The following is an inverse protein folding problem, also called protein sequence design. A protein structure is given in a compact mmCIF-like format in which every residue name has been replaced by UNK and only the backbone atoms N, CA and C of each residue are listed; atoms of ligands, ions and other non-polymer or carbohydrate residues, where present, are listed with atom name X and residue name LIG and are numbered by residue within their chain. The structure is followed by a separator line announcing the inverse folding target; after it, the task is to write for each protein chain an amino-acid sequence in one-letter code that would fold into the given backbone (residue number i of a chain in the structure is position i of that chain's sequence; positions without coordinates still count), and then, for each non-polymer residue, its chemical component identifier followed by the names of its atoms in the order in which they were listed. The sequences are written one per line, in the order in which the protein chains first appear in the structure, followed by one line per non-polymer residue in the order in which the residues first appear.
data_IF_189300162369
#
_entry.id   IF_189300162369
#
_cell.length_a   1.000
_cell.length_b   1.000
_cell.length_c   1.000
_cell.angle_alpha   90.00
_cell.angle_beta   90.00
_cell.angle_gamma   90.00
#
_symmetry.space_group_name_H-M   'P 1'
#
loop_
_entity.id
_entity.type
_entity.pdbx_description
1 polymer ?
#
# COMPACT_ATOMS: atom_id res chain seq x y z
N UNK A 1 3.36 10.88 10.66
CA UNK A 1 3.59 11.51 11.93
C UNK A 1 5.00 11.23 12.79
N UNK A 2 5.53 11.55 13.47
CA UNK A 2 6.52 10.95 14.74
C UNK A 2 5.79 11.08 15.89
N UNK A 3 6.08 10.24 16.31
CA UNK A 3 5.75 9.74 17.68
C UNK A 3 6.11 10.37 18.98
N UNK A 4 7.16 10.89 19.39
CA UNK A 4 7.23 11.97 20.01
C UNK A 4 6.78 12.68 20.20
N UNK A 5 6.52 13.52 19.06
CA UNK A 5 6.65 15.20 19.13
C UNK A 5 5.49 15.61 18.70
N UNK A 6 4.52 14.73 17.61
CA UNK A 6 3.45 14.57 16.75
C UNK A 6 3.57 15.33 15.61
N UNK A 7 4.85 15.75 15.39
CA UNK A 7 5.07 16.81 13.98
C UNK A 7 4.69 15.81 12.58
N UNK A 8 4.00 16.52 12.30
CA UNK A 8 3.73 15.60 10.47
C UNK A 8 5.11 15.79 9.55
N UNK A 9 5.27 14.76 8.94
CA UNK A 9 6.67 15.18 7.91
C UNK A 9 6.12 14.64 6.64
N UNK A 10 5.86 16.33 5.58
CA UNK A 10 5.29 16.16 4.92
C UNK A 10 6.07 15.49 3.25
N UNK A 11 5.73 14.88 2.49
CA UNK A 11 6.32 14.31 1.39
C UNK A 11 7.50 15.21 0.48
N UNK A 12 8.20 14.65 0.65
CA UNK A 12 9.44 15.56 -0.12
C UNK A 12 10.52 16.71 0.58
N UNK A 13 10.00 17.20 1.52
CA UNK A 13 11.00 17.28 2.65
C UNK A 13 12.35 17.05 2.44
N UNK A 14 13.49 17.70 2.65
CA UNK A 14 14.82 17.09 2.27
C UNK A 14 15.19 17.07 3.78
N UNK A 15 16.09 15.93 3.76
CA UNK A 15 17.11 15.76 5.06
C UNK A 15 18.65 15.13 4.90
N UNK A 16 18.95 15.60 5.67
CA UNK A 16 20.31 15.28 5.52
C UNK A 16 20.41 13.63 6.60
N UNK A 17 20.07 12.81 5.67
CA UNK A 17 20.07 10.95 6.34
C UNK A 17 21.45 10.40 6.07
N UNK A 18 21.59 9.45 7.08
CA UNK A 18 22.39 8.55 7.05
C UNK A 18 22.10 7.25 6.70
N UNK A 19 22.90 6.65 5.66
CA UNK A 19 22.58 5.10 5.24
C UNK A 19 23.34 4.23 5.37
N UNK A 20 22.58 3.30 5.55
CA UNK A 20 23.27 1.98 6.10
C UNK A 20 22.77 0.83 5.53
N UNK A 21 23.80 0.11 4.75
CA UNK A 21 23.38 -1.33 4.58
C UNK A 21 23.12 -2.09 5.29
N UNK A 22 21.85 -2.91 5.70
CA UNK A 22 20.91 -3.78 6.00
C UNK A 22 22.16 -5.19 5.89
N UNK A 23 22.69 -5.94 6.88
CA UNK A 23 24.04 -7.29 6.22
C UNK A 23 22.86 -8.54 6.30
N UNK A 24 21.91 -8.07 6.87
CA UNK A 24 21.00 -9.88 7.73
C UNK A 24 19.78 -9.86 6.45
N UNK A 25 19.09 -9.01 5.44
CA UNK A 25 18.27 -9.29 4.96
C UNK A 25 18.35 -8.44 3.63
N UNK A 26 18.08 -9.50 2.92
CA UNK A 26 18.48 -9.03 1.17
C UNK A 26 17.45 -9.57 0.22
N UNK A 27 16.73 -9.35 -0.66
CA UNK A 27 15.61 -9.02 -1.63
C UNK A 27 15.82 -9.51 -2.95
N UNK A 28 15.85 -11.06 -2.92
CA UNK A 28 16.54 -11.62 -4.18
C UNK A 28 17.91 -11.35 -4.88
N UNK A 29 19.02 -10.77 -4.09
CA UNK A 29 20.00 -10.42 -3.98
C UNK A 29 20.34 -8.78 -3.99
N UNK A 30 19.10 -7.93 -4.24
CA UNK A 30 19.19 -6.43 -4.04
C UNK A 30 19.73 -6.53 -2.30
N UNK A 31 20.32 -5.32 -2.06
CA UNK A 31 20.93 -4.69 -0.72
C UNK A 31 19.60 -3.62 -0.19
N UNK A 32 19.36 -4.22 0.96
CA UNK A 32 18.23 -3.63 1.96
C UNK A 32 18.85 -2.25 2.32
N UNK A 33 18.45 -1.06 2.42
CA UNK A 33 19.62 0.34 2.76
C UNK A 33 17.73 0.44 4.14
N UNK A 34 18.85 0.88 5.19
CA UNK A 34 18.14 1.65 5.92
C UNK A 34 18.77 2.58 5.90
N UNK A 35 17.66 4.26 6.31
CA UNK A 35 18.00 5.56 6.33
C UNK A 35 17.46 5.89 7.67
N UNK A 36 18.66 7.22 7.85
CA UNK A 36 17.98 7.76 9.50
C UNK A 36 18.02 8.76 8.94
N UNK A 37 17.17 9.45 9.62
CA UNK A 37 16.22 10.82 9.79
C UNK A 37 15.85 12.09 10.99
N UNK A 38 16.29 12.98 11.38
CA UNK A 38 16.51 13.10 12.83
C UNK A 38 14.75 14.35 12.42
N UNK A 39 13.90 14.38 13.47
CA UNK A 39 12.77 15.49 13.29
C UNK A 39 13.15 16.56 13.67
N UNK A 40 12.56 17.29 12.74
CA UNK A 40 12.90 19.17 12.81
C UNK A 40 12.62 19.74 14.15
N UNK A 41 11.91 18.71 14.92
CA UNK A 41 11.03 19.87 16.11
C UNK A 41 11.93 18.54 17.30
N UNK A 42 11.58 17.40 17.64
CA UNK A 42 12.43 17.08 19.39
C UNK A 42 13.64 16.10 18.57
N UNK A 43 14.10 16.65 17.29
CA UNK A 43 15.31 15.67 16.71
C UNK A 43 15.89 13.94 17.54
N UNK A 44 14.52 13.37 17.58
CA UNK A 44 13.86 11.93 17.69
C UNK A 44 14.82 11.56 16.87
N UNK A 45 15.91 10.25 16.48
CA UNK A 45 15.60 9.75 15.05
C UNK A 45 14.57 8.89 14.89
N UNK A 46 14.20 9.03 13.48
CA UNK A 46 13.34 8.25 12.53
C UNK A 46 14.18 7.00 11.83
N UNK A 47 13.78 6.13 11.69
CA UNK A 47 14.42 5.02 10.82
C UNK A 47 13.43 4.58 10.08
N UNK A 48 13.80 4.18 8.72
CA UNK A 48 13.01 3.52 7.41
C UNK A 48 13.74 2.64 7.07
N UNK A 49 13.63 1.69 6.41
CA UNK A 49 13.83 0.48 5.53
C UNK A 49 13.56 0.54 3.94
N UNK A 50 14.40 0.77 2.98
CA UNK A 50 13.57 0.01 2.01
C UNK A 50 12.75 -1.58 1.71
N UNK A 51 11.81 -1.51 1.04
CA UNK A 51 11.21 -3.00 0.79
C UNK A 51 10.90 -2.98 -0.92
N UNK A 52 12.33 -3.66 -1.31
CA UNK A 52 11.66 -3.72 -3.15
C UNK A 52 10.89 -4.77 -3.44
N UNK A 53 10.21 -5.09 -2.62
CA UNK A 53 9.07 -6.17 -3.09
C UNK A 53 7.45 -5.30 -3.45
N UNK A 54 7.25 -4.21 -2.46
CA UNK A 54 6.38 -3.29 -2.66
C UNK A 54 6.44 -2.37 -2.96
N UNK A 55 7.98 -1.78 -3.54
CA UNK A 55 8.54 -0.82 -4.19
C UNK A 55 7.96 0.63 -2.93
N UNK A 56 8.02 0.71 -1.51
CA UNK A 56 7.94 1.48 -0.58
C UNK A 56 9.06 1.56 0.46
N UNK A 57 8.73 2.28 1.43
CA UNK A 57 9.62 2.04 2.43
C UNK A 57 8.45 1.54 3.71
N UNK A 58 9.57 0.80 4.78
CA UNK A 58 8.91 0.69 5.82
C UNK A 58 9.32 1.23 6.77
N UNK A 59 8.78 1.49 7.91
CA UNK A 59 8.99 2.39 9.03
C UNK A 59 8.85 1.23 10.57
N UNK A 60 10.27 1.65 11.26
CA UNK A 60 10.77 0.76 12.17
C UNK A 60 10.83 1.47 13.11
N UNK A 61 11.26 2.23 13.37
CA UNK A 61 11.24 3.68 14.62
C UNK A 61 11.20 4.73 14.66
N UNK A 62 10.52 5.97 15.12
CA UNK A 62 10.61 6.83 16.14
C UNK A 62 9.33 7.17 14.87
N UNK A 63 8.26 7.01 14.07
CA UNK A 63 7.43 7.24 13.21
C UNK A 63 5.98 6.52 13.30
N UNK A 64 5.15 6.93 12.75
CA UNK A 64 3.98 6.06 12.22
C UNK A 64 3.46 6.62 10.81
N UNK A 65 2.71 6.17 9.87
CA UNK A 65 2.39 6.72 8.32
C UNK A 65 1.42 6.99 8.55
N UNK A 66 1.18 7.86 7.86
CA UNK A 66 -0.24 8.52 7.88
C UNK A 66 -1.20 7.70 6.99
N UNK A 67 -2.51 7.16 7.16
CA UNK A 67 -3.56 6.59 7.13
C UNK A 67 -3.28 7.07 5.56
N UNK A 68 -3.35 5.98 4.34
CA UNK A 68 -3.47 6.09 3.18
C UNK A 68 -4.91 5.38 2.63
N UNK A 69 -6.39 5.81 2.96
CA UNK A 69 -7.43 5.44 2.33
C UNK A 69 -7.16 4.36 1.13
N UNK A 70 -7.04 4.91 0.12
CA UNK A 70 -6.19 4.21 -1.30
C UNK A 70 -5.76 2.84 -0.66
N UNK A 71 -4.78 2.70 -0.61
CA UNK A 71 -4.32 1.26 0.01
C UNK A 71 -5.06 0.33 0.90
N UNK A 72 -6.55 0.80 1.66
CA UNK A 72 -7.07 0.22 2.08
C UNK A 72 -8.34 -0.43 0.87
N UNK A 73 -8.79 0.24 0.36
CA UNK A 73 -9.63 0.22 -0.92
C UNK A 73 -9.06 -1.00 -1.90
N UNK A 74 -7.82 -0.76 -2.17
CA UNK A 74 -6.75 -2.05 -3.14
C UNK A 74 -6.73 -3.32 -2.11
N UNK A 75 -6.39 -2.70 -1.10
CA UNK A 75 -6.39 -4.61 -0.37
C UNK A 75 -7.75 -4.82 -0.44
N UNK A 76 -9.04 -4.19 -0.01
CA UNK A 76 -10.22 -4.58 0.48
C UNK A 76 -10.65 -5.42 -1.01
N UNK A 77 -10.54 -4.26 -2.15
CA UNK A 77 -11.23 -4.93 -3.62
C UNK A 77 -10.01 -6.26 -4.25
N UNK A 78 -8.83 -6.04 -3.65
CA UNK A 78 -8.01 -7.44 -4.26
C UNK A 78 -8.17 -8.55 -3.79
N UNK A 79 -8.79 -8.49 -2.43
CA UNK A 79 -9.61 -9.69 -1.39
C UNK A 79 -10.81 -10.11 -2.11
N UNK A 80 -11.90 -8.73 -2.52
CA UNK A 80 -13.13 -9.19 -2.91
C UNK A 80 -12.82 -10.15 -4.46
N UNK A 81 -11.91 -9.40 -4.73
CA UNK A 81 -11.43 -10.62 -6.72
C UNK A 81 -10.99 -11.59 -6.32
N UNK A 82 -9.86 -11.90 -5.58
CA UNK A 82 -9.74 -13.11 -4.83
C UNK A 82 -10.75 -14.70 -4.56
N UNK A 83 -11.71 -13.72 -4.00
CA UNK A 83 -12.63 -14.51 -3.11
C UNK A 83 -13.91 -14.90 -4.75
N UNK A 84 -13.91 -14.01 -5.36
CA UNK A 84 -14.61 -14.45 -6.70
C UNK A 84 -13.88 -15.11 -7.63
N UNK A 85 -12.26 -15.17 -7.87
CA UNK A 85 -11.92 -15.62 -8.46
C UNK A 85 -12.03 -17.21 -8.20
N UNK A 86 -11.75 -17.64 -6.54
CA UNK A 86 -11.96 -18.84 -6.01
C UNK A 86 -12.86 -20.22 -6.11
N UNK A 87 -14.15 -18.85 -6.39
CA UNK A 87 -15.57 -19.74 -6.33
C UNK A 87 -15.77 -19.41 -7.60
N UNK A 88 -15.24 -18.91 -9.20
CA UNK A 88 -15.58 -19.10 -10.29
C UNK A 88 -14.41 -20.20 -10.87
N UNK A 89 -13.39 -20.41 -9.93
CA UNK A 89 -12.28 -21.55 -10.36
C UNK A 89 -13.08 -22.83 -10.06
N UNK A 90 -14.02 -22.86 -8.89
CA UNK A 90 -14.31 -23.89 -8.86
C UNK A 90 -16.09 -24.38 -9.41
N UNK A 91 -16.10 -23.85 -10.25
CA UNK A 91 -17.75 -23.68 -10.90
C UNK A 91 -17.62 -22.89 -12.87
N UNK A 92 -17.52 -23.52 -13.55
CA UNK A 92 -17.26 -22.58 -14.68
C UNK A 92 -18.68 -22.00 -15.18
N UNK A 93 -19.67 -22.84 -14.40
CA UNK A 93 -21.50 -21.92 -14.52
C UNK A 93 -21.72 -20.57 -14.03
N UNK A 94 -20.90 -20.92 -13.18
CA UNK A 94 -20.72 -19.51 -12.24
C UNK A 94 -19.72 -18.56 -13.08
N UNK A 95 -18.96 -18.71 -13.52
CA UNK A 95 -18.41 -17.78 -14.47
C UNK A 95 -19.30 -16.83 -15.45
N UNK A 96 -20.32 -17.82 -15.98
CA UNK A 96 -21.05 -17.54 -16.88
C UNK A 96 -22.48 -16.51 -16.57
N UNK A 97 -22.85 -17.28 -15.21
CA UNK A 97 -23.61 -16.54 -14.38
C UNK A 97 -23.95 -14.99 -14.30
N UNK A 98 -21.84 -14.80 -13.61
CA UNK A 98 -21.61 -13.55 -13.38
C UNK A 98 -21.21 -12.60 -14.25
N UNK A 99 -20.55 -13.20 -15.47
CA UNK A 99 -21.11 -12.10 -16.36
C UNK A 99 -21.92 -11.41 -17.34
N UNK A 100 -22.90 -12.58 -17.50
CA UNK A 100 -24.27 -11.96 -17.89
C UNK A 100 -24.79 -10.95 -16.73
N UNK A 101 -24.89 -10.95 -15.57
CA UNK A 101 -25.15 -10.08 -14.09
C UNK A 101 -24.81 -8.64 -14.24
N UNK A 102 -23.20 -8.57 -14.72
CA UNK A 102 -22.74 -7.75 -14.54
C UNK A 102 -22.99 -7.00 -16.03
N UNK A 103 -23.17 -7.75 -17.50
CA UNK A 103 -23.40 -6.56 -18.61
C UNK A 103 -24.79 -6.26 -18.75
N UNK A 104 -25.73 -7.32 -17.44
CA UNK A 104 -27.19 -6.76 -17.42
C UNK A 104 -27.31 -5.68 -16.22
N UNK A 105 -26.46 -5.01 -15.53
CA UNK A 105 -26.00 -4.11 -14.60
C UNK A 105 -25.29 -2.77 -15.99
N UNK A 106 -24.64 -2.97 -16.32
CA UNK A 106 -23.96 -2.04 -17.65
C UNK A 106 -25.07 -1.79 -18.32
N UNK A 107 -25.83 -2.27 -18.88
CA UNK A 107 -26.88 -1.84 -19.55
C UNK A 107 -28.27 -1.09 -18.86
N UNK A 108 -28.56 -1.27 -17.78
CA UNK A 108 -29.15 -0.59 -16.99
C UNK A 108 -28.49 0.60 -16.36
N UNK A 109 -27.51 0.42 -16.32
CA UNK A 109 -26.31 2.15 -15.87
C UNK A 109 -26.66 2.89 -16.98
N UNK A 110 -26.82 2.53 -18.26
CA UNK A 110 -25.99 3.18 -19.49
C UNK A 110 -27.89 3.49 -19.55
N UNK A 111 -29.19 2.74 -19.60
CA UNK A 111 -30.46 3.16 -19.64
C UNK A 111 -30.60 4.21 -18.35
N UNK A 112 -30.33 3.79 -17.42
CA UNK A 112 -30.94 5.23 -16.77
C UNK A 112 -29.79 6.71 -16.82
N UNK A 113 -28.87 6.37 -17.47
CA UNK A 113 -27.88 7.64 -17.64
C UNK A 113 -28.70 8.67 -18.87
N UNK A 114 -29.50 7.59 -19.53
CA UNK A 114 -29.85 8.49 -20.71
C UNK A 114 -30.88 9.02 -20.77
N UNK A 115 -31.87 8.34 -19.63
CA UNK A 115 -32.85 9.37 -19.32
C UNK A 115 -32.83 10.47 -18.70
#
# INVERSE_FOLDING_TARGET
RCKTCGEYIYKGKKFNARKETVQNEAYLGLPIFRFYIKCTRCLAEITFKTDPENTDYTMEHGATRNFQAEKLLEEEEKRMQKEREDEELNNPMKVLENRTKDSKLEMEVLENLQE
#
